data_IF_020657017040
#
_entry.id   IF_020657017040
#
_cell.length_a   1.000
_cell.length_b   1.000
_cell.length_c   1.000
_cell.angle_alpha   90.00
_cell.angle_beta   90.00
_cell.angle_gamma   90.00
#
_symmetry.space_group_name_H-M   'P 1'
#
loop_
_entity.id
_entity.type
_entity.pdbx_description
1 polymer ?
#
# COMPACT_ATOMS: atom_id res chain seq x y z
N UNK A 1 17.88 7.87 -9.67
CA UNK A 1 16.88 7.04 -10.44
C UNK A 1 15.69 6.52 -9.77
N UNK A 2 14.48 6.33 -9.84
CA UNK A 2 13.45 5.88 -9.02
C UNK A 2 11.94 4.93 -10.10
N UNK A 3 12.50 3.64 -10.20
CA UNK A 3 10.72 2.83 -10.84
C UNK A 3 10.13 2.57 -9.59
N UNK A 4 8.73 2.81 -10.10
CA UNK A 4 7.60 2.35 -9.10
C UNK A 4 6.73 1.11 -9.77
N UNK A 5 6.73 0.11 -9.48
CA UNK A 5 6.50 -1.35 -10.35
C UNK A 5 4.94 -1.25 -9.93
N UNK A 6 4.30 -0.71 -9.79
CA UNK A 6 2.70 -0.41 -9.59
C UNK A 6 1.84 0.87 -10.00
N UNK A 7 1.02 1.02 -10.77
CA UNK A 7 -0.27 1.98 -11.05
C UNK A 7 -1.65 1.63 -10.40
N UNK A 8 -1.56 0.41 -11.41
CA UNK A 8 -3.44 -0.01 -11.20
C UNK A 8 -2.79 -1.84 -11.29
N UNK A 9 -3.86 -2.77 -10.55
CA UNK A 9 -3.90 -3.84 -10.80
C UNK A 9 -2.81 -4.41 -9.29
N UNK A 10 -2.88 -5.54 -9.77
CA UNK A 10 -1.91 -6.24 -8.94
C UNK A 10 -0.83 -6.79 -9.49
N UNK A 11 0.90 -6.36 -9.16
CA UNK A 11 1.76 -6.59 -10.05
C UNK A 11 2.21 -7.77 -9.81
N UNK A 12 1.78 -8.57 -9.14
CA UNK A 12 2.56 -10.05 -8.73
C UNK A 12 2.12 -11.01 -9.39
N UNK A 13 0.76 -10.62 -10.23
CA UNK A 13 0.57 -11.64 -11.33
C UNK A 13 0.96 -11.53 -12.93
N UNK A 14 1.73 -10.33 -13.04
CA UNK A 14 3.12 -10.21 -13.98
C UNK A 14 4.22 -11.51 -13.59
N UNK A 15 3.90 -11.97 -15.07
CA UNK A 15 5.04 -13.03 -14.98
C UNK A 15 6.39 -12.57 -15.01
N UNK A 16 6.89 -11.51 -15.83
CA UNK A 16 8.07 -10.81 -15.62
C UNK A 16 8.15 -10.16 -14.88
N UNK A 17 7.56 -9.58 -13.51
CA UNK A 17 7.67 -8.48 -12.75
C UNK A 17 9.19 -8.74 -12.43
N UNK A 18 9.43 -10.19 -11.51
CA UNK A 18 10.55 -10.06 -11.10
C UNK A 18 11.95 -9.67 -11.74
N UNK A 19 12.07 -10.14 -13.07
CA UNK A 19 12.96 -10.09 -14.41
C UNK A 19 13.35 -8.19 -14.18
N UNK A 20 12.21 -7.37 -14.41
CA UNK A 20 11.94 -6.05 -14.81
C UNK A 20 12.59 -5.74 -13.70
N UNK A 21 12.16 -5.89 -12.18
CA UNK A 21 12.83 -5.25 -11.09
C UNK A 21 14.53 -5.63 -11.39
N UNK A 22 15.20 -7.13 -11.24
CA UNK A 22 16.29 -7.31 -11.16
C UNK A 22 16.86 -7.03 -12.03
N UNK A 23 16.63 -6.36 -13.11
CA UNK A 23 17.13 -5.59 -14.64
C UNK A 23 17.49 -4.49 -14.10
N UNK A 24 16.44 -3.22 -13.19
CA UNK A 24 16.42 -2.17 -12.93
C UNK A 24 17.57 -1.85 -11.57
N UNK A 25 17.56 -2.87 -10.72
CA UNK A 25 18.27 -3.32 -9.62
C UNK A 25 19.44 -3.53 -10.44
N UNK A 26 20.00 -3.93 -11.13
CA UNK A 26 21.52 -4.19 -11.68
C UNK A 26 21.92 -3.58 -12.39
N UNK A 27 20.91 -1.72 -12.65
CA UNK A 27 21.30 -0.49 -13.18
C UNK A 27 21.61 0.43 -11.93
N UNK A 28 21.39 0.16 -10.82
CA UNK A 28 21.10 1.05 -9.84
C UNK A 28 19.94 1.67 -9.59
N UNK A 29 18.84 1.44 -9.88
CA UNK A 29 17.66 2.06 -9.88
C UNK A 29 16.68 1.56 -8.94
N UNK A 30 16.61 2.27 -7.92
CA UNK A 30 15.56 2.38 -6.51
C UNK A 30 14.09 1.58 -6.97
N UNK A 31 14.04 0.75 -6.89
CA UNK A 31 12.52 0.02 -7.19
C UNK A 31 11.78 -0.06 -6.18
N UNK A 32 10.31 0.36 -6.50
CA UNK A 32 9.56 -0.22 -5.44
C UNK A 32 8.26 -1.25 -5.91
N UNK A 33 7.22 -1.43 -4.97
CA UNK A 33 6.22 -1.72 -5.87
C UNK A 33 5.17 -2.03 -4.82
N UNK A 34 3.99 -2.45 -4.91
CA UNK A 34 2.94 -2.29 -4.06
C UNK A 34 2.33 -3.20 -4.19
N UNK A 35 1.44 -4.62 -3.71
CA UNK A 35 0.97 -5.64 -3.38
C UNK A 35 -0.35 -5.73 -2.55
N UNK A 36 -1.89 -6.52 -3.08
CA UNK A 36 -2.55 -6.80 -2.12
C UNK A 36 -2.05 -7.71 -1.28
N UNK A 37 -1.40 -8.81 -1.11
CA UNK A 37 -0.58 -9.88 -0.35
C UNK A 37 -0.91 -10.89 -0.69
N UNK A 38 -2.17 -11.22 -1.13
CA UNK A 38 -2.36 -12.57 -1.85
C UNK A 38 -1.57 -13.65 -3.08
N UNK A 39 -0.55 -13.03 -3.50
CA UNK A 39 0.46 -13.77 -4.29
C UNK A 39 1.91 -13.44 -3.37
N UNK A 40 2.18 -13.15 -2.19
CA UNK A 40 2.66 -13.51 -1.67
C UNK A 40 2.88 -15.19 -0.86
N UNK A 41 3.30 -16.03 -2.02
CA UNK A 41 3.60 -17.25 -1.79
C UNK A 41 5.14 -17.54 -1.55
N UNK A 42 5.55 -18.51 -1.00
CA UNK A 42 7.10 -19.05 -0.69
C UNK A 42 7.99 -19.00 -1.70
N UNK A 43 7.33 -19.43 -3.03
CA UNK A 43 7.98 -18.75 -4.41
C UNK A 43 8.58 -17.25 -4.29
N UNK A 44 7.21 -16.31 -4.64
CA UNK A 44 7.09 -15.26 -4.65
C UNK A 44 7.81 -14.39 -3.90
N UNK A 45 7.83 -14.79 -2.85
CA UNK A 45 9.05 -14.49 -1.68
C UNK A 45 10.13 -14.06 -1.74
N UNK A 46 10.42 -15.67 -2.09
CA UNK A 46 11.77 -15.78 -2.39
C UNK A 46 12.59 -14.79 -4.03
N UNK A 47 11.74 -15.18 -4.83
CA UNK A 47 11.95 -14.19 -5.92
C UNK A 47 11.54 -12.75 -5.64
N UNK A 48 11.01 -12.03 -4.99
CA UNK A 48 10.79 -10.73 -4.41
C UNK A 48 12.35 -10.25 -3.70
N UNK A 49 12.84 -11.37 -2.59
CA UNK A 49 14.04 -10.60 -2.29
C UNK A 49 15.89 -10.82 -3.44
N UNK A 50 15.44 -11.84 -4.02
CA UNK A 50 16.16 -12.10 -5.07
C UNK A 50 16.17 -10.98 -6.07
N UNK A 51 14.73 -10.28 -6.50
CA UNK A 51 14.84 -9.11 -7.34
C UNK A 51 15.48 -8.45 -7.16
N UNK A 52 16.23 -8.03 -5.75
CA UNK A 52 16.69 -6.59 -5.30
C UNK A 52 15.66 -5.62 -5.04
N UNK A 53 14.39 -5.92 -4.38
CA UNK A 53 13.44 -5.16 -4.48
C UNK A 53 13.85 -4.37 -3.30
N UNK A 54 14.02 -2.67 -3.17
CA UNK A 54 14.45 -2.13 -2.27
C UNK A 54 12.87 -1.81 -1.55
N UNK A 55 12.20 -1.57 -1.71
CA UNK A 55 10.67 -1.37 -0.92
C UNK A 55 9.56 -2.06 -1.60
N UNK A 56 8.39 -2.04 -0.50
CA UNK A 56 7.22 -3.01 -0.75
C UNK A 56 6.50 -2.83 0.37
N UNK A 57 5.66 -1.90 -0.58
CA UNK A 57 3.63 -2.45 0.16
C UNK A 57 3.04 -3.20 0.36
N UNK A 58 2.47 -3.11 1.34
CA UNK A 58 1.46 -4.45 1.60
C UNK A 58 0.25 -3.89 2.29
N UNK A 59 -0.89 -3.63 1.27
CA UNK A 59 -2.29 -3.03 1.55
C UNK A 59 -3.08 -3.87 2.49
N UNK A 60 -3.20 -3.46 3.53
CA UNK A 60 -4.07 -4.12 4.75
C UNK A 60 -5.03 -3.03 5.40
N UNK A 61 -6.42 -3.30 4.99
CA UNK A 61 -7.54 -2.56 5.76
C UNK A 61 -8.03 -2.73 6.79
N UNK A 62 -7.68 -4.08 7.00
CA UNK A 62 -8.53 -4.27 8.32
C UNK A 62 -7.94 -5.67 9.37
N UNK A 63 -7.95 -5.83 10.43
CA UNK A 63 -7.31 -6.79 11.46
C UNK A 63 -7.51 -8.05 11.65
N UNK A 64 -9.53 -8.04 11.19
CA UNK A 64 -10.05 -9.11 11.52
C UNK A 64 -10.75 -9.21 9.82
N UNK A 65 -11.29 -10.53 9.68
CA UNK A 65 -11.44 -10.90 8.54
C UNK A 65 -12.79 -9.87 8.12
N UNK A 66 -13.48 -9.72 8.90
CA UNK A 66 -15.20 -8.61 8.64
C UNK A 66 -14.83 -7.08 8.63
N UNK A 67 -13.67 -6.96 8.96
CA UNK A 67 -12.94 -5.02 9.01
C UNK A 67 -12.33 -5.29 7.69
N UNK A 68 -11.56 -6.26 7.30
CA UNK A 68 -11.16 -6.55 6.20
C UNK A 68 -11.66 -6.23 4.66
N UNK A 69 -12.62 -7.47 4.97
CA UNK A 69 -13.78 -7.46 3.63
C UNK A 69 -14.52 -6.42 3.24
N UNK A 70 -14.98 -5.65 4.41
CA UNK A 70 -15.70 -4.32 4.00
C UNK A 70 -15.30 -3.81 3.25
N UNK A 71 -13.35 -3.35 2.49
CA UNK A 71 -13.07 -2.57 1.77
C UNK A 71 -12.35 -3.73 1.15
N UNK A 72 -12.15 -4.47 1.42
CA UNK A 72 -11.13 -5.73 0.39
C UNK A 72 -12.17 -6.74 0.33
N UNK A 73 -13.69 -6.25 -0.55
CA UNK A 73 -14.15 -7.48 -1.12
C UNK A 73 -13.95 -8.62 -1.57
N UNK A 74 -14.06 -10.28 -1.16
CA UNK A 74 -13.30 -11.23 -1.66
C UNK A 74 -12.09 -11.38 -1.09
N UNK A 75 -11.16 -10.50 -0.10
CA UNK A 75 -10.25 -10.64 0.46
C UNK A 75 -10.27 -11.61 1.44
N UNK A 76 -8.97 -12.73 1.69
CA UNK A 76 -8.92 -13.96 2.33
C UNK A 76 -7.50 -13.12 3.30
N UNK A 77 -7.71 -12.23 4.28
CA UNK A 77 -6.84 -11.66 5.55
C UNK A 77 -5.99 -12.74 6.14
N UNK A 78 -6.33 -14.16 6.09
CA UNK A 78 -5.15 -15.16 7.05
C UNK A 78 -4.34 -15.21 6.06
N UNK A 79 -4.56 -15.85 4.20
CA UNK A 79 -3.77 -15.43 3.38
C UNK A 79 -2.65 -14.47 3.14
N UNK A 80 -2.90 -13.26 3.57
CA UNK A 80 -2.56 -11.74 3.04
C UNK A 80 -1.38 -12.21 4.83
N UNK A 81 -1.84 -11.97 5.72
CA UNK A 81 -1.24 -12.60 6.59
C UNK A 81 0.44 -13.65 7.04
N UNK A 82 -0.64 -15.02 6.51
CA UNK A 82 0.99 -15.72 6.26
C UNK A 82 2.03 -15.31 5.25
N UNK A 83 1.36 -15.02 4.15
CA UNK A 83 2.39 -14.11 2.75
C UNK A 83 3.12 -13.16 3.66
N UNK A 84 2.31 -12.15 4.32
CA UNK A 84 3.53 -11.27 5.37
C UNK A 84 4.83 -11.39 5.81
N UNK A 85 4.18 -12.63 6.90
CA UNK A 85 4.95 -13.33 7.93
C UNK A 85 6.03 -14.56 6.81
N UNK A 86 5.22 -14.76 5.71
CA UNK A 86 6.54 -15.77 5.40
C UNK A 86 7.35 -15.05 4.52
N UNK A 87 6.96 -13.57 3.72
CA UNK A 87 7.80 -12.71 3.10
C UNK A 87 9.52 -12.39 4.34
N UNK A 88 8.85 -11.51 5.33
CA UNK A 88 10.05 -11.36 6.72
C UNK A 88 10.31 -12.89 7.35
N UNK A 89 9.83 -13.98 7.26
CA UNK A 89 10.92 -14.98 7.73
C UNK A 89 11.93 -15.30 6.55
N UNK A 90 11.62 -15.13 4.77
CA UNK A 90 12.51 -15.43 4.22
C UNK A 90 13.31 -14.28 4.32
N UNK A 91 13.86 -13.29 4.16
CA UNK A 91 13.75 -11.81 4.63
C UNK A 91 15.12 -12.14 5.67
N UNK A 92 14.44 -12.78 7.09
CA UNK A 92 15.90 -13.10 7.80
C UNK A 92 16.29 -14.05 7.58
N UNK A 93 15.89 -15.07 7.13
CA UNK A 93 16.77 -16.54 6.63
C UNK A 93 17.68 -16.38 5.15
N UNK A 94 17.63 -14.75 4.46
CA UNK A 94 18.54 -14.58 3.67
C UNK A 94 19.40 -13.53 4.52
N UNK A 95 19.14 -13.27 5.57
CA UNK A 95 19.84 -12.06 6.13
C UNK A 95 19.97 -10.80 5.09
N UNK A 96 18.63 -10.31 4.23
CA UNK A 96 18.39 -9.44 3.80
C UNK A 96 18.05 -8.01 4.17
N UNK A 97 19.06 -7.05 3.52
CA UNK A 97 18.49 -5.85 3.94
C UNK A 97 17.46 -5.20 3.43
N UNK A 98 16.89 -5.86 2.30
CA UNK A 98 15.65 -5.64 1.71
C UNK A 98 14.91 -6.87 1.16
N UNK A 99 14.15 -6.25 0.89
CA UNK A 99 12.97 -5.16 0.82
C UNK A 99 12.16 -4.39 2.06
N UNK A 100 12.28 -3.08 2.45
CA UNK A 100 11.42 -2.60 3.83
C UNK A 100 10.14 -2.43 2.96
N UNK A 101 9.85 -2.99 4.07
CA UNK A 101 8.16 -3.86 4.22
C UNK A 101 7.45 -2.78 4.88
N UNK A 102 6.58 -2.39 4.29
CA UNK A 102 5.44 -1.47 4.37
C UNK A 102 4.18 -2.25 4.67
N UNK A 103 3.56 -1.99 5.58
CA UNK A 103 2.03 -2.20 6.08
C UNK A 103 1.35 -0.35 5.42
N UNK A 104 0.40 -0.81 4.62
CA UNK A 104 -0.40 0.20 4.14
C UNK A 104 -2.00 0.26 4.73
N UNK A 105 -2.19 1.62 5.25
CA UNK A 105 -3.49 1.16 6.01
C UNK A 105 -4.57 2.09 5.35
N UNK A 106 -5.37 2.30 4.55
CA UNK A 106 -6.43 2.89 3.95
C UNK A 106 -7.76 3.19 4.91
N UNK A 107 -7.43 4.55 5.27
CA UNK A 107 -8.47 5.31 6.66
C UNK A 107 -9.83 5.57 5.68
N UNK A 108 -10.35 4.59 5.93
CA UNK A 108 -12.24 5.26 5.80
C UNK A 108 -12.76 5.01 7.47
N UNK A 109 -14.38 5.66 6.84
CA UNK A 109 -14.88 5.88 8.57
C UNK A 109 -15.28 4.27 8.97
N UNK A 110 -15.22 3.38 8.70
CA UNK A 110 -15.65 1.97 8.75
C UNK A 110 -14.10 1.27 9.61
N UNK A 111 -12.93 1.93 9.51
CA UNK A 111 -12.04 1.18 9.74
C UNK A 111 -11.19 2.26 10.49
N UNK A 112 -11.63 3.10 10.74
CA UNK A 112 -11.08 4.94 11.26
C UNK A 112 -10.51 4.26 12.70
N UNK A 113 -10.97 3.83 13.91
CA UNK A 113 -10.97 3.31 14.88
C UNK A 113 -10.20 2.31 15.63
N UNK A 114 -9.45 1.58 14.25
CA UNK A 114 -8.49 0.42 14.19
C UNK A 114 -6.84 1.20 13.88
N UNK A 115 -6.61 2.11 13.55
CA UNK A 115 -5.36 2.61 14.03
C UNK A 115 -4.29 2.51 14.83
N UNK A 116 -4.27 2.28 16.24
CA UNK A 116 -3.70 1.37 16.82
C UNK A 116 -3.34 -0.16 16.62
N UNK A 117 -4.66 -0.63 16.65
CA UNK A 117 -4.81 -1.95 16.54
C UNK A 117 -3.80 -2.86 15.43
N UNK A 118 -4.03 -1.76 13.88
CA UNK A 118 -3.21 -1.97 12.95
C UNK A 118 -1.62 -1.58 13.24
N UNK A 119 -1.73 -0.64 13.72
CA UNK A 119 -0.19 -0.48 14.45
C UNK A 119 0.50 -1.66 15.22
N UNK A 120 -0.19 -1.84 16.10
CA UNK A 120 0.14 -3.40 16.93
C UNK A 120 0.50 -4.64 16.13
N UNK A 121 -0.81 -4.69 15.16
CA UNK A 121 -0.84 -5.75 14.06
C UNK A 121 0.57 -5.57 13.05
N UNK A 122 0.87 -4.40 12.64
CA UNK A 122 2.34 -4.59 12.04
C UNK A 122 3.58 -5.39 12.33
N UNK A 123 3.33 -4.60 13.95
CA UNK A 123 4.90 -4.97 14.70
C UNK A 123 4.83 -6.60 15.06
N UNK A 124 3.53 -7.35 15.27
CA UNK A 124 3.11 -8.48 14.79
C UNK A 124 3.95 -9.16 14.02
N UNK A 125 3.13 -9.11 12.41
CA UNK A 125 4.02 -9.74 12.31
C UNK A 125 5.12 -9.42 11.40
N UNK A 126 6.02 -8.45 12.21
CA UNK A 126 7.49 -8.25 12.00
C UNK A 126 7.97 -7.08 10.74
N UNK A 127 6.78 -6.47 10.54
CA UNK A 127 6.86 -5.55 9.21
C UNK A 127 7.60 -4.22 9.62
N UNK A 128 8.44 -3.19 8.55
CA UNK A 128 9.13 -2.60 8.84
C UNK A 128 8.95 -1.28 9.24
N UNK A 129 7.64 -0.41 8.84
CA UNK A 129 6.70 0.50 8.62
C UNK A 129 5.47 0.62 9.02
N UNK A 130 4.55 1.13 9.46
CA UNK A 130 3.50 0.76 9.28
C UNK A 130 2.66 2.40 8.83
N UNK A 131 2.15 2.86 7.43
CA UNK A 131 1.80 3.66 6.98
C UNK A 131 0.45 3.59 6.59
N UNK A 132 -0.16 4.88 7.22
CA UNK A 132 -1.49 6.02 6.90
C UNK A 132 -1.62 5.99 5.83
N UNK A 133 -2.75 5.77 4.45
CA UNK A 133 -2.98 6.65 3.60
C UNK A 133 -4.61 6.66 3.94
N UNK A 134 -4.85 8.42 3.22
CA UNK A 134 -6.36 8.37 3.26
C UNK A 134 -6.64 8.56 1.75
N UNK A 135 -8.51 8.33 2.02
CA UNK A 135 -8.75 7.31 0.40
C UNK A 135 -9.05 9.03 -0.16
N UNK A 136 -9.16 9.02 -1.15
CA UNK A 136 -9.85 9.70 -2.34
C UNK A 136 -11.08 9.27 -2.61
N UNK A 137 -11.72 10.22 -2.71
CA UNK A 137 -13.39 9.94 -3.20
C UNK A 137 -13.54 10.67 -4.62
N UNK A 138 -14.30 10.56 -5.65
CA UNK A 138 -14.75 11.20 -6.82
C UNK A 138 -15.86 11.93 -6.74
N UNK A 139 -16.56 11.57 -6.11
CA UNK A 139 -17.83 12.76 -5.53
C UNK A 139 -17.84 12.73 -3.80
N UNK A 140 -17.08 13.72 -3.85
CA UNK A 140 -17.27 14.45 -2.40
C UNK A 140 -17.86 15.17 -2.20
N UNK A 141 -18.27 16.02 -2.95
CA UNK A 141 -18.85 17.30 -2.71
C UNK A 141 -19.69 17.53 -1.41
N UNK A 142 -20.71 16.31 -1.85
CA UNK A 142 -22.05 16.23 -0.68
C UNK A 142 -21.73 15.19 0.28
N UNK A 143 -20.84 15.14 0.63
CA UNK A 143 -20.28 13.98 1.70
C UNK A 143 -20.10 12.76 0.65
N UNK A 144 -19.25 11.73 1.54
CA UNK A 144 -19.58 10.39 1.06
C UNK A 144 -19.45 9.30 2.18
N UNK A 145 -20.15 8.23 2.47
CA UNK A 145 -20.53 7.47 3.69
C UNK A 145 -19.46 6.62 4.15
N UNK A 146 -18.00 6.74 3.37
CA UNK A 146 -17.01 6.27 3.80
C UNK A 146 -15.57 7.17 4.08
N UNK A 147 -16.04 8.83 3.96
CA UNK A 147 -15.74 9.77 4.69
C UNK A 147 -14.87 9.68 6.32
N UNK A 148 -13.80 9.61 6.38
CA UNK A 148 -13.50 9.33 7.98
C UNK A 148 -14.49 10.29 8.80
N UNK A 149 -14.67 10.38 10.08
CA UNK A 149 -15.25 11.29 11.04
C UNK A 149 -14.34 12.30 11.55
N UNK A 150 -12.84 11.63 11.87
CA UNK A 150 -11.88 12.44 12.08
C UNK A 150 -11.47 13.06 11.23
N UNK A 151 -11.52 14.37 11.27
CA UNK A 151 -10.76 15.40 9.87
C UNK A 151 -9.26 14.91 9.83
N UNK A 152 -8.63 14.78 10.74
CA UNK A 152 -7.35 14.49 10.66
C UNK A 152 -6.87 13.13 9.34
N UNK A 153 -7.83 12.20 9.23
CA UNK A 153 -7.38 11.35 8.55
C UNK A 153 -8.30 11.47 7.08
N UNK A 154 -8.84 12.55 6.41
CA UNK A 154 -9.67 13.19 5.77
C UNK A 154 -8.95 13.76 4.98
N UNK A 155 -8.86 13.57 3.58
CA UNK A 155 -8.22 14.67 2.41
C UNK A 155 -8.94 15.82 2.39
N UNK A 156 -10.57 15.73 2.81
CA UNK A 156 -11.06 16.78 2.80
C UNK A 156 -11.81 17.52 4.13
N UNK A 157 -11.98 18.73 3.54
CA UNK A 157 -13.04 19.42 5.09
C UNK A 157 -14.14 19.86 4.25
N UNK A 158 -15.11 19.86 5.50
CA UNK A 158 -16.66 20.49 5.81
C UNK A 158 -16.67 21.97 5.77
N UNK A 159 -17.03 22.78 4.61
CA UNK A 159 -17.49 24.27 4.92
C UNK A 159 -18.76 24.47 5.45
N UNK A 160 -18.51 25.92 5.80
CA UNK A 160 -19.81 26.33 6.56
C UNK A 160 -21.24 26.08 5.80
N UNK A 161 -21.28 26.17 4.60
CA UNK A 161 -22.34 25.62 3.33
C UNK A 161 -22.98 24.23 3.37
N UNK A 162 -22.15 23.56 4.43
CA UNK A 162 -22.36 21.85 4.24
C UNK A 162 -21.33 20.94 3.52
N UNK A 163 -21.16 21.68 2.38
CA UNK A 163 -20.28 21.19 1.39
C UNK A 163 -18.67 20.88 1.90
N UNK A 164 -18.16 19.81 0.81
CA UNK A 164 -16.88 19.37 1.21
C UNK A 164 -16.03 19.42 0.06
N UNK A 165 -14.57 20.34 0.54
CA UNK A 165 -13.45 20.61 -0.29
C UNK A 165 -12.50 19.80 0.09
N UNK A 166 -11.13 19.93 -0.84
CA UNK A 166 -9.91 19.56 -0.79
C UNK A 166 -9.15 20.26 0.46
N UNK A 167 -8.43 19.85 1.37
CA UNK A 167 -7.95 20.52 1.52
C UNK A 167 -6.60 21.31 1.68
N UNK A 168 -5.78 20.42 0.54
CA UNK A 168 -5.18 20.58 -0.28
C UNK A 168 -5.71 21.52 -1.73
N UNK A 169 -5.04 22.64 -1.82
CA UNK A 169 -5.40 23.21 -3.16
C UNK A 169 -4.75 22.62 -3.98
N UNK A 170 -5.11 21.90 -5.00
CA UNK A 170 -4.06 21.85 -6.21
C UNK A 170 -3.62 23.19 -7.10
N UNK A 171 -2.61 23.22 -6.89
CA UNK A 171 -1.97 24.40 -7.92
C UNK A 171 -2.18 24.44 -9.09
N UNK A 172 -2.48 24.96 -10.39
CA UNK A 172 -2.74 24.33 -11.62
C UNK A 172 -1.32 24.08 -12.25
N UNK A 173 -0.39 23.59 -11.44
CA UNK A 173 0.99 23.04 -11.64
C UNK A 173 0.82 21.57 -11.27
N UNK A 174 1.46 21.01 -12.60
CA UNK A 174 2.18 18.95 -11.70
C UNK A 174 3.51 19.13 -12.65
N UNK A 175 4.40 19.56 -11.38
CA UNK A 175 5.84 19.46 -11.42
C UNK A 175 6.30 17.85 -11.84
N UNK A 176 4.82 16.90 -11.22
CA UNK A 176 5.03 15.30 -12.19
C UNK A 176 5.33 15.05 -13.80
N UNK A 177 4.36 16.12 -14.65
CA UNK A 177 4.96 16.08 -16.18
C UNK A 177 5.76 16.32 -15.96
N UNK A 178 6.67 16.77 -15.42
CA UNK A 178 8.13 17.23 -15.91
C UNK A 178 9.05 16.23 -15.74
N UNK A 179 9.19 15.79 -14.87
CA UNK A 179 10.00 14.81 -14.17
C UNK A 179 9.60 13.29 -13.87
N UNK A 180 8.09 12.44 -14.21
CA UNK A 180 7.96 10.95 -14.11
C UNK A 180 6.90 10.88 -16.11
N UNK A 181 7.08 9.68 -16.19
CA UNK A 181 6.17 9.08 -16.66
C UNK A 181 5.40 7.68 -16.08
N UNK A 182 4.90 7.07 -16.63
CA UNK A 182 3.77 6.49 -16.50
C UNK A 182 3.61 5.69 -17.95
N UNK A 183 4.77 3.97 -18.11
CA UNK A 183 4.27 2.92 -18.97
C UNK A 183 3.11 2.56 -18.39
N UNK A 184 2.67 1.90 -19.37
CA UNK A 184 1.34 0.91 -19.08
C UNK A 184 1.39 0.04 -20.35
#
# INVERSE_FOLDING_TARGET
MYVNYYFQGEPYINPNLFTMISHSTSKNIFCSTSTNGHFLTDENCKKTIYSGLQSLIISIDGNSQESYVEYRKNGDLEKVKKGAKNLVNWKNKLKSKYPHIILQFLIVKTNEHLINEMKAFCDELGLNEFRIKTAQFYDFKNGNPLMPSNEQYSRYRKKKNGQYELKNKFKNQCWRMWSSCVVT
#
